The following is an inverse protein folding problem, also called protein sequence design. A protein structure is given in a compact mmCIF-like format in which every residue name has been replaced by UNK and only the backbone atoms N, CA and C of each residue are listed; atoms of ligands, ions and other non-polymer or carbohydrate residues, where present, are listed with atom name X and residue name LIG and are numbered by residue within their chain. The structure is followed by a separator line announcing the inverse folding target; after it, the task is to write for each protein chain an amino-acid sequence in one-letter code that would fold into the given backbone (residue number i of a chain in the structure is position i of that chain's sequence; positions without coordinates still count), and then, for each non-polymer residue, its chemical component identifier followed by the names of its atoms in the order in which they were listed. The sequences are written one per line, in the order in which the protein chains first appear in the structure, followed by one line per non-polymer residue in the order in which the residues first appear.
data_IF_887178171440
#
_entry.id   IF_887178171440
#
_cell.length_a   1.000
_cell.length_b   1.000
_cell.length_c   1.000
_cell.angle_alpha   90.00
_cell.angle_beta   90.00
_cell.angle_gamma   90.00
#
_symmetry.space_group_name_H-M   'P 1'
#
loop_
_entity.id
_entity.type
_entity.pdbx_description
1 polymer ?
#
# COMPACT_ATOMS: atom_id res chain seq x y z
N UNK A 1 68.05 -6.62 -5.26
CA UNK A 1 67.34 -7.56 -4.04
C UNK A 1 66.67 -6.79 -2.72
N UNK A 2 65.84 -7.68 -2.42
CA UNK A 2 64.34 -7.24 -1.37
C UNK A 2 63.53 -6.39 -2.13
N UNK A 3 62.70 -7.50 -2.56
CA UNK A 3 61.02 -7.09 -2.36
C UNK A 3 59.76 -8.18 -2.89
N UNK A 4 60.13 -9.43 -2.62
CA UNK A 4 59.00 -10.65 -3.17
C UNK A 4 58.82 -11.32 -1.82
N UNK A 5 58.74 -10.87 -0.61
CA UNK A 5 57.53 -11.69 0.68
C UNK A 5 56.92 -10.47 0.79
N UNK A 6 55.50 -10.76 -0.09
CA UNK A 6 53.87 -9.92 0.43
C UNK A 6 53.08 -10.86 -0.60
N UNK A 7 52.57 -11.91 -0.66
CA UNK A 7 51.72 -12.43 -1.44
C UNK A 7 51.33 -14.37 -0.95
N UNK A 8 51.83 -14.39 0.22
CA UNK A 8 51.34 -15.32 0.55
C UNK A 8 50.12 -15.67 2.30
N UNK A 9 50.10 -14.13 2.67
CA UNK A 9 49.14 -14.04 4.10
C UNK A 9 47.90 -14.05 3.70
N UNK A 10 47.13 -14.14 2.71
CA UNK A 10 45.53 -14.00 1.99
C UNK A 10 44.83 -15.06 1.81
N UNK A 11 45.35 -15.89 1.46
CA UNK A 11 44.59 -17.07 1.22
C UNK A 11 44.30 -18.46 2.06
N UNK A 12 44.92 -18.21 3.28
CA UNK A 12 44.94 -18.84 4.34
C UNK A 12 43.66 -18.94 5.39
N UNK A 13 43.22 -17.42 5.22
CA UNK A 13 42.19 -17.10 6.17
C UNK A 13 40.93 -17.44 5.98
N UNK A 14 40.56 -17.77 4.93
CA UNK A 14 39.07 -18.09 4.25
C UNK A 14 38.88 -19.63 4.43
N UNK A 15 39.37 -20.50 5.13
CA UNK A 15 38.84 -21.96 5.14
C UNK A 15 39.31 -22.58 6.45
N UNK A 16 38.98 -21.80 7.99
CA UNK A 16 38.38 -22.11 8.92
C UNK A 16 37.32 -21.53 9.87
N UNK A 17 36.55 -21.05 9.12
CA UNK A 17 34.96 -20.27 10.06
C UNK A 17 34.05 -20.90 9.66
N UNK A 18 34.25 -22.89 9.91
CA UNK A 18 33.12 -23.93 10.10
C UNK A 18 33.25 -24.55 11.09
N UNK A 19 33.36 -24.09 12.04
CA UNK A 19 33.19 -24.83 13.30
C UNK A 19 33.56 -24.02 14.68
N UNK A 20 32.71 -23.37 14.58
CA UNK A 20 32.52 -22.35 16.26
C UNK A 20 31.28 -22.62 17.00
N UNK A 21 30.71 -22.81 18.31
CA UNK A 21 29.03 -22.86 18.63
C UNK A 21 28.15 -21.97 18.55
N UNK A 22 26.66 -21.81 18.58
CA UNK A 22 25.67 -21.03 18.88
C UNK A 22 26.30 -20.46 20.58
N UNK A 23 27.19 -19.99 20.90
CA UNK A 23 26.94 -18.78 22.20
C UNK A 23 26.48 -17.31 22.39
N UNK A 24 27.17 -17.02 20.81
CA UNK A 24 27.20 -15.61 21.13
C UNK A 24 26.39 -14.44 20.26
N UNK A 25 24.78 -15.00 20.76
CA UNK A 25 23.92 -13.97 19.88
C UNK A 25 23.19 -13.45 21.04
N UNK A 26 23.65 -13.77 22.32
CA UNK A 26 23.33 -12.96 23.72
C UNK A 26 24.22 -11.36 23.97
N UNK A 27 25.98 -12.21 23.63
CA UNK A 27 26.55 -10.56 23.68
C UNK A 27 26.22 -9.61 22.28
N UNK A 28 26.30 -10.09 21.63
CA UNK A 28 25.95 -8.86 20.11
C UNK A 28 25.16 -8.21 20.85
N UNK A 29 23.88 -8.62 21.23
CA UNK A 29 22.93 -7.81 21.69
C UNK A 29 22.76 -6.89 23.06
N UNK A 30 23.65 -7.46 23.71
CA UNK A 30 24.09 -6.58 24.75
C UNK A 30 24.89 -5.14 24.15
N UNK A 31 25.54 -5.68 23.40
CA UNK A 31 26.82 -4.52 22.88
C UNK A 31 25.68 -3.61 21.77
N UNK A 32 25.26 -4.20 21.25
CA UNK A 32 24.17 -3.55 20.08
C UNK A 32 23.39 -2.38 21.12
N UNK A 33 22.66 -3.10 22.19
CA UNK A 33 21.74 -2.15 23.29
C UNK A 33 22.63 -1.24 24.05
N UNK A 34 23.75 -1.28 24.41
CA UNK A 34 24.61 -0.40 24.70
C UNK A 34 25.01 0.81 23.87
N UNK A 35 25.48 0.29 22.51
CA UNK A 35 25.65 1.01 21.51
C UNK A 35 24.46 2.33 20.96
N UNK A 36 22.90 1.84 21.09
CA UNK A 36 22.00 2.23 20.77
C UNK A 36 21.94 3.29 22.08
N UNK A 37 21.91 3.16 23.12
CA UNK A 37 22.00 3.66 24.42
C UNK A 37 22.86 5.15 24.17
N UNK A 38 23.95 4.67 23.93
CA UNK A 38 25.13 5.81 23.63
C UNK A 38 24.95 6.75 23.00
N UNK A 39 24.05 6.58 21.72
CA UNK A 39 23.98 7.18 20.51
C UNK A 39 22.20 7.99 20.77
N UNK A 40 21.54 7.43 21.22
CA UNK A 40 20.54 7.89 22.02
C UNK A 40 20.84 9.32 23.62
N UNK A 41 21.20 8.75 24.22
CA UNK A 41 21.77 9.87 24.64
C UNK A 41 22.83 11.08 24.53
N UNK A 42 23.90 10.88 23.23
CA UNK A 42 24.46 11.83 22.50
C UNK A 42 23.56 12.72 22.06
N UNK A 43 22.05 11.98 21.41
CA UNK A 43 21.68 13.17 20.13
C UNK A 43 20.59 13.51 21.32
N UNK A 44 20.36 13.10 22.69
CA UNK A 44 19.71 13.74 23.64
C UNK A 44 20.33 14.95 23.93
N UNK A 45 21.39 14.98 24.29
CA UNK A 45 22.68 15.58 24.56
C UNK A 45 22.69 17.12 23.90
N UNK A 46 22.93 16.30 22.59
CA UNK A 46 22.62 17.37 21.42
C UNK A 46 21.26 17.99 20.87
N UNK A 47 20.06 17.79 21.39
CA UNK A 47 18.83 18.30 21.27
C UNK A 47 18.89 18.85 22.51
N UNK A 48 19.59 19.23 23.49
CA UNK A 48 19.24 19.70 24.49
C UNK A 48 19.70 20.94 24.85
N UNK A 49 20.97 21.24 24.25
CA UNK A 49 22.02 21.89 24.20
C UNK A 49 21.39 22.95 23.18
N UNK A 50 20.42 22.70 22.20
CA UNK A 50 20.07 23.38 20.89
C UNK A 50 18.60 23.60 21.17
N UNK A 51 17.59 23.45 22.20
CA UNK A 51 16.14 23.58 22.71
C UNK A 51 15.88 24.10 23.59
N UNK A 52 16.85 23.88 24.54
CA UNK A 52 16.24 24.19 26.04
C UNK A 52 15.25 23.24 26.43
N UNK A 53 15.02 22.44 26.05
CA UNK A 53 13.54 21.80 26.69
C UNK A 53 14.42 20.12 27.30
N UNK A 54 13.51 20.21 28.70
CA UNK A 54 14.26 19.37 29.83
C UNK A 54 13.32 18.07 29.81
N UNK A 55 13.40 16.97 28.95
CA UNK A 55 12.44 15.67 28.87
C UNK A 55 13.47 14.79 29.52
N UNK A 56 12.88 14.49 30.90
CA UNK A 56 13.30 13.19 31.64
C UNK A 56 12.87 11.98 30.82
N UNK A 57 13.16 10.63 30.66
CA UNK A 57 12.12 9.63 30.36
C UNK A 57 12.48 8.57 31.19
N UNK A 58 11.38 7.82 31.65
CA UNK A 58 11.41 6.82 32.50
C UNK A 58 10.31 5.78 31.55
N UNK A 59 10.18 4.87 31.56
CA UNK A 59 9.77 3.92 31.15
C UNK A 59 9.08 2.57 32.17
N UNK A 60 8.05 2.48 32.72
CA UNK A 60 7.29 0.87 32.85
C UNK A 60 5.80 0.93 33.01
N UNK A 61 5.31 0.06 32.37
CA UNK A 61 4.12 -0.75 32.40
C UNK A 61 3.47 -0.08 34.12
N UNK A 62 2.11 0.40 33.92
CA UNK A 62 0.87 -0.10 34.59
C UNK A 62 -0.63 0.62 33.87
N UNK A 63 -1.42 0.06 33.54
CA UNK A 63 -3.14 0.24 32.95
C UNK A 63 -3.29 0.84 34.82
N UNK A 64 -3.60 1.98 34.67
CA UNK A 64 -4.74 2.58 36.11
C UNK A 64 -4.80 3.71 35.25
N UNK A 65 -6.54 4.55 34.97
CA UNK A 65 -6.78 5.00 34.35
C UNK A 65 -6.66 6.54 35.47
N UNK A 66 -5.64 7.05 35.18
CA UNK A 66 -6.22 8.98 36.51
C UNK A 66 -5.87 10.01 35.35
N UNK A 67 -7.02 10.93 35.65
CA UNK A 67 -7.16 11.73 34.90
C UNK A 67 -5.82 12.91 35.31
N UNK A 68 -4.85 13.40 34.77
CA UNK A 68 -3.50 14.08 34.75
C UNK A 68 -4.14 15.27 33.93
N UNK A 69 -4.29 16.28 34.71
CA UNK A 69 -4.67 17.80 34.38
C UNK A 69 -3.40 18.20 33.61
N UNK A 70 -3.16 18.18 32.11
CA UNK A 70 -1.92 18.28 31.82
C UNK A 70 -2.29 19.76 31.21
N UNK A 71 -2.84 20.29 32.06
CA UNK A 71 -2.37 22.17 32.16
C UNK A 71 -1.73 22.45 31.53
N UNK A 72 -1.67 23.41 29.87
CA UNK A 72 -0.88 23.55 29.65
C UNK A 72 -0.44 24.02 28.00
N UNK A 73 -1.19 23.16 27.33
CA UNK A 73 -1.18 23.03 25.82
C UNK A 73 -2.52 23.28 25.28
N UNK A 74 -2.89 24.34 24.35
CA UNK A 74 -4.09 25.09 23.94
C UNK A 74 -4.65 24.12 23.03
N UNK A 75 -5.76 23.31 23.58
CA UNK A 75 -6.52 22.55 22.62
C UNK A 75 -6.69 23.05 21.18
N UNK A 76 -6.79 22.37 19.84
CA UNK A 76 -7.10 23.39 18.77
C UNK A 76 -9.12 23.38 18.76
N UNK A 77 -9.35 24.35 18.99
CA UNK A 77 -10.73 24.47 19.17
C UNK A 77 -11.52 25.29 17.63
N UNK A 78 -10.72 25.16 16.57
CA UNK A 78 -10.94 26.09 15.36
C UNK A 78 -10.44 24.94 14.34
N UNK A 79 -10.57 25.48 13.11
CA UNK A 79 -10.06 24.99 11.68
C UNK A 79 -10.87 24.43 10.97
N UNK A 80 -11.18 24.78 9.90
CA UNK A 80 -12.08 24.44 8.34
C UNK A 80 -12.25 23.62 8.15
N UNK A 81 -10.92 22.21 8.75
CA UNK A 81 -10.22 21.30 8.40
C UNK A 81 -9.47 21.64 6.73
N UNK A 82 -8.92 20.59 6.42
CA UNK A 82 -8.45 20.49 5.02
C UNK A 82 -8.97 20.71 3.84
N UNK A 83 -8.78 20.52 2.80
CA UNK A 83 -9.60 21.21 1.73
C UNK A 83 -9.52 19.73 0.79
N UNK A 84 -10.28 18.99 0.65
CA UNK A 84 -10.30 17.75 -0.24
C UNK A 84 -10.72 17.81 -1.66
N UNK A 85 -11.06 18.80 -2.74
CA UNK A 85 -11.34 19.08 -3.75
C UNK A 85 -10.08 18.46 -4.30
N UNK A 86 -10.40 17.85 -5.75
CA UNK A 86 -9.14 17.53 -6.36
C UNK A 86 -8.30 18.86 -6.45
N UNK A 87 -6.97 18.78 -7.14
CA UNK A 87 -6.40 19.86 -7.62
C UNK A 87 -7.27 20.30 -8.78
N UNK A 88 -7.04 21.67 -9.28
CA UNK A 88 -7.65 22.24 -10.40
C UNK A 88 -6.48 21.54 -11.59
N UNK A 89 -6.54 20.57 -12.59
CA UNK A 89 -5.77 20.03 -13.92
C UNK A 89 -5.39 21.78 -14.28
N UNK A 90 -6.22 22.61 -15.31
CA UNK A 90 -6.00 23.99 -15.97
C UNK A 90 -5.04 24.58 -15.54
N UNK A 91 -5.32 25.13 -13.85
CA UNK A 91 -4.75 25.98 -13.37
C UNK A 91 -3.14 25.72 -12.79
N UNK A 92 -3.14 24.54 -12.32
CA UNK A 92 -1.88 23.46 -11.99
C UNK A 92 -0.92 23.70 -13.73
N UNK A 93 -1.77 23.59 -14.79
CA UNK A 93 -0.87 23.28 -16.14
C UNK A 93 -0.27 24.84 -16.29
N UNK A 94 -1.55 25.98 -16.34
CA UNK A 94 -0.93 27.10 -16.56
C UNK A 94 0.18 27.46 -15.62
N UNK A 95 0.48 27.28 -13.79
CA UNK A 95 1.06 27.76 -13.02
C UNK A 95 2.72 26.73 -13.64
N UNK A 96 2.44 25.50 -13.86
CA UNK A 96 3.47 24.68 -14.48
C UNK A 96 4.51 25.45 -15.79
N UNK A 97 3.76 25.73 -16.64
CA UNK A 97 4.04 26.48 -17.79
C UNK A 97 5.06 27.72 -17.29
N UNK A 98 4.14 28.58 -16.78
CA UNK A 98 4.65 30.31 -16.02
C UNK A 98 6.02 29.66 -15.45
N UNK A 99 6.08 29.01 -14.38
CA UNK A 99 7.58 28.57 -13.62
C UNK A 99 8.20 27.89 -14.58
N UNK A 100 8.26 26.96 -15.00
CA UNK A 100 8.77 26.84 -16.30
C UNK A 100 9.87 27.98 -16.91
N UNK A 101 9.06 28.87 -17.86
CA UNK A 101 9.46 30.34 -18.46
C UNK A 101 10.63 30.77 -17.39
N UNK A 102 9.95 30.86 -16.42
CA UNK A 102 11.10 31.41 -15.52
C UNK A 102 12.34 30.67 -15.10
N UNK A 103 12.64 29.34 -15.49
CA UNK A 103 13.51 28.37 -15.08
C UNK A 103 13.40 28.12 -13.69
N UNK A 104 11.99 28.16 -13.00
CA UNK A 104 11.81 27.88 -11.75
C UNK A 104 11.13 26.26 -12.02
N UNK A 105 12.04 25.46 -11.85
CA UNK A 105 12.16 24.09 -12.15
C UNK A 105 11.27 23.26 -11.26
N UNK A 106 11.96 23.52 -9.99
CA UNK A 106 10.93 22.83 -8.66
C UNK A 106 9.37 23.13 -8.66
N UNK A 107 9.17 24.64 -8.98
CA UNK A 107 7.66 24.97 -8.89
C UNK A 107 7.38 24.41 -10.27
N UNK A 108 7.83 24.53 -11.31
CA UNK A 108 7.33 23.56 -12.71
C UNK A 108 6.82 22.56 -12.42
N UNK A 109 7.77 21.39 -11.73
CA UNK A 109 7.52 20.04 -11.09
C UNK A 109 6.13 19.94 -10.13
N UNK A 110 6.04 20.70 -9.17
CA UNK A 110 5.13 20.53 -7.88
C UNK A 110 3.80 20.90 -8.96
N UNK A 111 3.93 22.11 -9.95
CA UNK A 111 2.69 22.11 -10.14
C UNK A 111 2.06 21.26 -11.37
N UNK A 112 2.84 20.34 -12.05
CA UNK A 112 3.15 19.62 -12.62
C UNK A 112 2.17 18.09 -11.85
N UNK A 113 2.61 17.47 -10.83
CA UNK A 113 2.75 17.30 -9.80
C UNK A 113 0.87 16.83 -9.33
N UNK A 114 0.53 18.29 -9.14
CA UNK A 114 -0.58 18.73 -9.11
C UNK A 114 -1.39 18.45 -9.86
N UNK A 115 -1.35 18.93 -11.11
CA UNK A 115 -2.26 18.38 -12.48
C UNK A 115 -2.23 17.19 -12.46
N UNK A 116 -1.12 16.06 -12.17
CA UNK A 116 -1.49 14.50 -12.10
C UNK A 116 -2.13 14.09 -11.23
N UNK A 117 -2.30 14.31 -10.00
CA UNK A 117 -3.38 14.15 -8.88
C UNK A 117 -4.13 14.42 -9.83
N UNK A 118 -4.78 15.99 -9.48
CA UNK A 118 -6.07 16.33 -10.41
C UNK A 118 -6.93 15.22 -11.29
N UNK A 119 -5.70 15.05 -11.94
CA UNK A 119 -6.73 13.94 -13.47
C UNK A 119 -6.51 12.43 -12.89
N UNK A 120 -5.65 12.18 -12.12
CA UNK A 120 -6.41 10.69 -10.90
C UNK A 120 -7.35 10.83 -10.51
N UNK A 121 -7.73 11.54 -9.74
CA UNK A 121 -8.83 11.87 -8.76
C UNK A 121 -10.20 12.19 -9.96
N UNK A 122 -9.96 12.72 -11.24
CA UNK A 122 -10.80 13.16 -11.80
C UNK A 122 -11.62 11.58 -12.33
N UNK A 123 -10.26 10.44 -12.51
CA UNK A 123 -10.73 9.28 -13.52
C UNK A 123 -11.29 8.49 -12.18
N UNK A 124 -10.67 8.28 -10.95
CA UNK A 124 -10.84 7.65 -10.02
C UNK A 124 -12.70 7.72 -9.94
N UNK A 125 -13.15 8.97 -9.70
CA UNK A 125 -14.15 9.60 -9.16
C UNK A 125 -15.26 9.05 -10.51
N UNK A 126 -14.74 8.94 -11.88
CA UNK A 126 -15.58 8.83 -12.60
C UNK A 126 -15.62 7.71 -12.28
N UNK A 127 -14.67 6.39 -12.35
CA UNK A 127 -14.68 4.72 -12.06
C UNK A 127 -15.54 4.94 -11.07
N UNK A 128 -15.73 5.30 -9.72
CA UNK A 128 -16.64 5.25 -8.85
C UNK A 128 -17.78 5.29 -9.68
N UNK A 129 -18.28 6.68 -10.27
CA UNK A 129 -19.64 6.99 -10.55
C UNK A 129 -20.27 5.73 -11.84
N UNK A 130 -19.31 4.81 -12.24
CA UNK A 130 -19.49 3.35 -13.16
C UNK A 130 -19.99 2.14 -12.45
N UNK A 131 -19.31 2.72 -11.16
CA UNK A 131 -19.66 1.33 -10.16
C UNK A 131 -21.30 0.93 -9.94
N UNK A 132 -21.49 -0.29 -9.78
CA UNK A 132 -22.99 -0.47 -10.01
C UNK A 132 -23.37 0.06 -8.27
N UNK A 133 -24.50 0.32 -8.54
CA UNK A 133 -25.14 1.03 -6.74
C UNK A 133 -25.53 -0.45 -5.84
N UNK A 134 -25.67 -1.10 -6.55
CA UNK A 134 -25.88 -2.26 -5.72
C UNK A 134 -25.79 -3.74 -6.60
N UNK A 135 -25.17 -5.02 -5.88
CA UNK A 135 -24.68 -6.24 -6.09
C UNK A 135 -25.31 -7.32 -5.29
N UNK A 136 -25.83 -8.10 -6.05
CA UNK A 136 -26.55 -9.09 -5.17
C UNK A 136 -27.22 -8.74 -4.01
N UNK A 137 -28.05 -7.61 -4.40
CA UNK A 137 -29.10 -7.53 -2.86
C UNK A 137 -28.66 -6.42 -1.89
N UNK A 138 -27.19 -6.31 -2.31
CA UNK A 138 -26.22 -5.17 -1.15
C UNK A 138 -26.06 -3.71 -2.10
N UNK A 139 -26.35 -3.01 -1.09
CA UNK A 139 -26.60 -1.45 -1.41
C UNK A 139 -24.83 -0.92 -1.32
N UNK A 140 -24.82 0.17 -1.78
CA UNK A 140 -23.34 0.99 -1.85
C UNK A 140 -23.48 1.53 -0.77
N UNK A 141 -22.26 1.64 0.04
CA UNK A 141 -21.80 2.33 1.25
C UNK A 141 -21.03 3.66 0.60
N UNK A 142 -21.77 4.41 0.20
CA UNK A 142 -21.18 6.44 0.22
C UNK A 142 -20.01 6.11 1.05
N UNK A 143 -20.00 6.25 2.37
CA UNK A 143 -19.05 6.86 3.30
C UNK A 143 -18.03 6.36 3.30
N UNK A 144 -18.31 4.47 2.43
CA UNK A 144 -16.78 3.78 2.39
C UNK A 144 -15.96 4.04 0.71
N UNK A 145 -16.87 5.22 0.06
CA UNK A 145 -16.42 5.16 -1.42
C UNK A 145 -15.18 5.83 -1.09
N UNK A 146 -13.75 5.58 -1.67
CA UNK A 146 -12.71 6.42 -1.24
C UNK A 146 -11.87 6.19 -2.67
N UNK A 147 -11.44 7.34 -3.06
CA UNK A 147 -10.29 7.54 -4.36
C UNK A 147 -9.12 8.01 -3.38
N UNK A 148 -7.67 7.56 -3.89
CA UNK A 148 -6.82 8.10 -3.29
C UNK A 148 -5.63 7.37 -4.42
N UNK A 149 -4.60 8.92 -4.75
CA UNK A 149 -3.44 8.61 -5.49
C UNK A 149 -2.41 8.86 -4.79
N UNK A 150 -1.14 8.71 -5.12
CA UNK A 150 0.09 9.04 -4.42
C UNK A 150 0.54 10.35 -5.25
N UNK A 151 -0.15 10.57 -6.76
CA UNK A 151 0.86 11.52 -7.28
C UNK A 151 1.60 11.75 -8.15
N UNK A 152 2.65 10.10 -8.25
CA UNK A 152 3.67 10.14 -8.66
C UNK A 152 3.35 9.51 -9.69
N UNK A 153 3.31 9.22 -10.71
CA UNK A 153 2.82 8.66 -12.03
C UNK A 153 1.07 7.56 -11.67
N UNK A 154 0.82 7.20 -13.22
CA UNK A 154 -0.02 6.16 -12.76
C UNK A 154 -0.23 5.07 -11.68
N UNK A 155 1.43 5.34 -11.28
CA UNK A 155 0.97 3.96 -10.09
C UNK A 155 0.68 4.26 -8.36
N UNK A 156 -0.25 3.79 -7.57
CA UNK A 156 -0.70 4.31 -6.76
C UNK A 156 -2.25 4.78 -6.68
N UNK A 157 -3.09 5.04 -8.08
CA UNK A 157 -4.33 5.11 -7.96
C UNK A 157 -5.01 4.03 -7.33
N UNK A 158 -5.91 4.46 -5.89
CA UNK A 158 -6.63 3.49 -5.38
C UNK A 158 -8.14 3.67 -5.47
N UNK A 159 -9.02 2.91 -6.02
CA UNK A 159 -10.44 2.98 -5.91
C UNK A 159 -11.40 1.89 -4.98
N UNK A 160 -12.05 2.56 -4.07
CA UNK A 160 -12.25 1.59 -3.10
C UNK A 160 -14.00 1.90 -3.19
N UNK A 161 -14.97 0.87 -3.19
CA UNK A 161 -16.18 0.78 -3.18
C UNK A 161 -16.48 -0.53 -2.02
N UNK A 162 -17.28 -0.13 -1.23
CA UNK A 162 -18.32 -1.37 -0.27
C UNK A 162 -19.79 -1.71 -0.30
N UNK A 163 -19.86 -2.54 -0.93
CA UNK A 163 -21.22 -3.12 -0.54
C UNK A 163 -21.85 -3.89 0.93
N UNK A 164 -22.52 -3.71 1.47
CA UNK A 164 -23.05 -4.10 2.88
C UNK A 164 -24.05 -4.05 3.13
N UNK A 165 -24.93 -5.63 3.43
CA UNK A 165 -25.60 -5.52 4.50
C UNK A 165 -25.73 -6.62 5.16
N UNK A 166 -26.42 -6.24 6.41
CA UNK A 166 -26.38 -7.32 7.53
C UNK A 166 -25.08 -7.58 7.95
N UNK A 167 -24.54 -8.91 7.67
CA UNK A 167 -23.30 -9.74 8.00
C UNK A 167 -22.51 -9.92 6.25
N UNK A 168 -23.23 -9.59 5.33
CA UNK A 168 -22.88 -10.29 4.27
C UNK A 168 -22.12 -9.02 3.44
N UNK A 169 -20.92 -8.89 3.14
CA UNK A 169 -20.39 -8.03 2.36
C UNK A 169 -19.48 -7.87 1.03
N UNK A 170 -19.47 -7.27 -0.14
CA UNK A 170 -18.21 -7.58 -1.05
C UNK A 170 -17.77 -5.89 -1.27
N UNK A 171 -16.27 -5.95 -0.60
CA UNK A 171 -15.67 -4.63 -0.86
C UNK A 171 -14.89 -4.69 -2.62
N UNK A 172 -14.73 -3.89 -2.94
CA UNK A 172 -14.51 -3.75 -4.27
C UNK A 172 -13.19 -2.77 -4.07
N UNK A 173 -12.02 -2.84 -4.84
CA UNK A 173 -10.51 -2.41 -4.60
C UNK A 173 -10.41 -2.32 -6.54
N UNK A 174 -9.93 -1.33 -6.91
CA UNK A 174 -9.73 -1.13 -8.42
C UNK A 174 -8.37 -0.29 -7.92
N UNK A 175 -6.95 -1.13 -8.43
CA UNK A 175 -5.84 -0.35 -8.11
C UNK A 175 -5.02 -0.64 -9.31
N UNK A 176 -4.00 0.21 -9.37
CA UNK A 176 -3.11 0.32 -10.30
C UNK A 176 -1.91 0.25 -9.57
N UNK A 177 -0.88 -0.98 -9.35
CA UNK A 177 -0.02 -1.45 -8.89
C UNK A 177 0.23 -3.16 -9.78
N UNK A 178 1.75 -2.63 -9.91
CA UNK A 178 2.82 -3.33 -10.95
C UNK A 178 3.32 -4.57 -9.96
N UNK A 179 3.05 -4.72 -8.60
CA UNK A 179 3.72 -5.80 -8.15
C UNK A 179 2.81 -6.66 -7.64
N UNK A 180 1.58 -6.12 -7.61
CA UNK A 180 0.42 -7.04 -6.99
C UNK A 180 -0.03 -7.68 -8.89
N UNK A 181 -0.33 -7.08 -9.57
CA UNK A 181 -0.18 -7.79 -11.21
C UNK A 181 0.81 -8.81 -11.14
N UNK A 182 2.42 -8.16 -10.81
CA UNK A 182 3.02 -9.64 -11.27
C UNK A 182 2.90 -10.44 -10.39
N UNK A 183 2.12 -10.42 -9.32
CA UNK A 183 1.87 -11.75 -8.43
C UNK A 183 0.74 -12.54 -9.16
N UNK A 184 -0.18 -11.72 -9.63
CA UNK A 184 -1.72 -12.23 -10.67
C UNK A 184 -0.83 -13.05 -11.50
N UNK A 185 0.03 -12.33 -12.31
CA UNK A 185 0.50 -12.94 -13.53
C UNK A 185 1.15 -14.03 -13.64
N UNK A 186 1.58 -14.63 -12.02
CA UNK A 186 2.76 -15.55 -11.37
C UNK A 186 1.60 -17.11 -11.60
N UNK A 187 0.50 -16.11 -10.95
CA UNK A 187 -1.15 -17.02 -10.87
C UNK A 187 -1.13 -17.60 -12.25
N UNK A 188 -1.72 -16.91 -13.24
CA UNK A 188 -2.36 -16.73 -14.38
C UNK A 188 -0.88 -18.13 -15.17
N UNK A 189 -0.06 -17.80 -15.15
CA UNK A 189 0.95 -18.63 -15.71
C UNK A 189 1.08 -19.72 -15.53
N UNK A 190 1.21 -20.45 -14.21
CA UNK A 190 1.08 -21.02 -13.31
C UNK A 190 0.40 -22.34 -13.98
N UNK A 191 -0.99 -21.74 -14.46
CA UNK A 191 -2.11 -22.94 -14.11
C UNK A 191 -2.17 -24.47 -14.68
N UNK A 192 -0.61 -24.52 -15.01
CA UNK A 192 -0.94 -26.68 -15.03
C UNK A 192 -0.19 -26.91 -13.54
N UNK A 193 0.00 -25.99 -13.01
CA UNK A 193 0.10 -26.70 -11.13
C UNK A 193 -0.72 -26.52 -10.12
N UNK A 194 -1.62 -25.32 -10.96
CA UNK A 194 -2.53 -25.04 -9.56
C UNK A 194 -3.26 -26.46 -9.41
N UNK A 195 -4.21 -27.15 -10.17
CA UNK A 195 -5.52 -27.95 -10.17
C UNK A 195 -4.46 -29.29 -9.90
N UNK A 196 -4.51 -29.33 -8.05
CA UNK A 196 -4.12 -30.73 -8.09
C UNK A 196 -4.72 -31.49 -7.18
N UNK A 197 -4.97 -32.75 -8.29
CA UNK A 197 -6.46 -33.47 -7.36
C UNK A 197 -5.82 -34.28 -5.88
N UNK A 198 -6.14 -33.58 -4.62
CA UNK A 198 -5.69 -34.43 -3.35
C UNK A 198 -5.02 -33.42 -2.39
N UNK A 199 -4.63 -32.57 -2.76
CA UNK A 199 -4.23 -31.03 -1.81
C UNK A 199 -5.32 -29.89 -1.61
N UNK A 200 -4.79 -29.38 -0.14
CA UNK A 200 -5.70 -27.83 0.21
C UNK A 200 -4.99 -26.90 -1.01
N UNK A 201 -6.15 -26.88 -2.15
CA UNK A 201 -5.75 -26.27 -3.17
C UNK A 201 -6.89 -24.91 -2.89
N UNK A 202 -6.49 -23.75 -2.34
CA UNK A 202 -7.53 -22.77 -2.01
C UNK A 202 -7.83 -21.38 -2.88
N UNK A 203 -7.23 -21.62 -4.12
CA UNK A 203 -6.92 -21.21 -5.18
C UNK A 203 -7.31 -21.67 -6.42
N UNK A 204 -8.00 -21.11 -7.86
CA UNK A 204 -7.90 -21.56 -8.98
C UNK A 204 -7.94 -20.21 -10.16
N UNK A 205 -7.93 -20.68 -11.64
CA UNK A 205 -7.90 -19.95 -12.56
C UNK A 205 -9.46 -19.75 -12.86
N UNK A 206 -10.40 -18.38 -13.28
CA UNK A 206 -11.44 -18.61 -13.72
C UNK A 206 -11.54 -17.26 -14.30
N UNK A 207 -12.64 -17.23 -14.90
CA UNK A 207 -13.13 -15.75 -15.72
C UNK A 207 -14.26 -15.46 -15.51
N UNK A 208 -14.51 -14.15 -15.64
CA UNK A 208 -15.11 -12.98 -15.58
C UNK A 208 -15.76 -12.36 -16.47
N UNK A 209 -16.28 -12.03 -17.29
CA UNK A 209 -16.61 -11.53 -18.38
C UNK A 209 -15.60 -11.57 -19.53
N UNK A 210 -15.03 -13.47 -19.68
CA UNK A 210 -14.59 -13.31 -20.86
C UNK A 210 -12.48 -12.93 -20.36
N UNK A 211 -13.15 -12.17 -19.31
CA UNK A 211 -11.45 -11.78 -18.86
C UNK A 211 -10.97 -13.17 -17.59
N UNK A 212 -9.77 -12.86 -17.61
CA UNK A 212 -8.65 -13.74 -17.25
C UNK A 212 -8.66 -13.62 -15.62
N UNK A 213 -9.16 -14.31 -14.89
CA UNK A 213 -9.22 -14.29 -13.30
C UNK A 213 -8.44 -15.24 -12.22
N UNK A 214 -8.32 -14.48 -10.98
CA UNK A 214 -7.87 -15.83 -10.42
C UNK A 214 -8.88 -15.54 -9.03
N UNK A 215 -9.03 -16.60 -8.51
CA UNK A 215 -10.32 -16.44 -7.54
C UNK A 215 -9.85 -17.27 -6.14
N UNK A 216 -9.78 -17.17 -4.91
CA UNK A 216 -8.78 -17.61 -3.82
C UNK A 216 -10.19 -17.50 -2.73
N UNK A 217 -10.13 -18.55 -2.02
CA UNK A 217 -10.96 -18.68 -0.63
C UNK A 217 -10.27 -19.16 0.45
N UNK A 218 -10.67 -18.63 1.49
CA UNK A 218 -10.10 -18.77 3.09
C UNK A 218 -11.32 -18.77 3.75
N UNK A 219 -11.15 -19.83 5.02
CA UNK A 219 -12.32 -19.87 5.67
C UNK A 219 -12.52 -18.56 6.79
N UNK A 220 -11.11 -17.53 6.97
CA UNK A 220 -11.66 -16.22 7.72
C UNK A 220 -11.92 -15.58 6.98
N UNK A 221 -11.61 -15.47 5.81
CA UNK A 221 -11.87 -13.95 4.88
C UNK A 221 -12.69 -14.02 3.77
N UNK A 222 -13.45 -15.41 3.21
CA UNK A 222 -14.43 -15.35 2.74
C UNK A 222 -13.09 -15.47 1.26
N UNK A 223 -14.07 -15.15 0.29
CA UNK A 223 -13.69 -14.95 -1.31
C UNK A 223 -12.90 -14.16 -1.87
N UNK A 224 -11.43 -13.83 -2.21
CA UNK A 224 -11.21 -13.07 -3.16
C UNK A 224 -11.05 -13.22 -4.68
N UNK A 225 -12.02 -12.68 -5.21
CA UNK A 225 -11.72 -12.33 -7.02
C UNK A 225 -10.56 -11.39 -7.18
N UNK A 226 -9.93 -11.78 -8.42
CA UNK A 226 -9.32 -10.84 -8.71
C UNK A 226 -9.34 -10.97 -10.53
N UNK A 227 -9.18 -9.72 -11.14
CA UNK A 227 -9.10 -9.55 -12.91
C UNK A 227 -8.08 -8.62 -12.70
N UNK A 228 -6.77 -8.68 -13.70
CA UNK A 228 -6.59 -8.07 -14.29
C UNK A 228 -7.38 -7.46 -15.37
N UNK A 229 -7.10 -5.85 -15.37
CA UNK A 229 -7.92 -4.66 -16.60
C UNK A 229 -6.96 -4.89 -17.24
N UNK A 230 -5.46 -4.54 -17.27
CA UNK A 230 -4.64 -4.47 -18.40
C UNK A 230 -3.29 -4.86 -17.96
N UNK A 231 -2.57 -4.04 -18.15
CA UNK A 231 -0.73 -3.87 -17.65
C UNK A 231 -0.67 -3.78 -16.48
N UNK A 232 -0.92 -2.82 -15.88
CA UNK A 232 -0.71 -2.41 -14.83
C UNK A 232 -1.79 -2.30 -13.52
N UNK A 233 -3.32 -2.45 -14.01
CA UNK A 233 -4.64 -1.64 -13.19
C UNK A 233 -4.75 -3.66 -12.64
N UNK A 234 -5.76 -3.49 -11.59
CA UNK A 234 -6.84 -4.52 -11.47
C UNK A 234 -7.79 -4.35 -10.59
N UNK A 235 -8.96 -4.97 -10.71
CA UNK A 235 -9.80 -4.87 -9.96
C UNK A 235 -9.99 -6.37 -9.18
N UNK A 236 -10.29 -5.95 -7.49
CA UNK A 236 -10.10 -7.00 -6.78
C UNK A 236 -11.70 -6.79 -5.89
N UNK A 237 -12.34 -8.09 -5.87
CA UNK A 237 -13.58 -8.48 -4.74
C UNK A 237 -13.42 -8.80 -3.73
N UNK A 238 -13.32 -8.85 -2.56
CA UNK A 238 -13.21 -9.16 -1.69
C UNK A 238 -14.62 -9.72 -0.76
N UNK A 239 -15.22 -10.42 -0.99
CA UNK A 239 -16.31 -11.41 -0.42
C UNK A 239 -16.90 -12.04 0.79
N UNK A 240 -16.86 -11.19 1.68
CA UNK A 240 -17.82 -12.29 2.88
C UNK A 240 -18.73 -12.67 3.23
N UNK A 241 -19.14 -14.00 3.64
CA UNK A 241 -20.37 -14.66 3.75
C UNK A 241 -21.13 -14.98 2.70
N UNK A 242 -20.57 -15.21 1.56
CA UNK A 242 -20.79 -15.42 0.37
C UNK A 242 -20.50 -16.71 0.24
N UNK A 243 -21.86 -17.05 0.18
CA UNK A 243 -22.28 -18.70 0.39
C UNK A 243 -21.23 -19.92 -0.72
N UNK A 244 -21.34 -19.05 -1.94
CA UNK A 244 -20.95 -20.21 -2.84
C UNK A 244 -19.78 -18.84 -3.95
N UNK A 245 -19.02 -20.03 -4.33
CA UNK A 245 -18.05 -19.14 -5.75
C UNK A 245 -19.16 -18.79 -6.40
N UNK A 246 -19.98 -19.54 -6.89
CA UNK A 246 -21.34 -18.85 -8.01
C UNK A 246 -22.01 -17.46 -7.78
N UNK A 247 -21.73 -17.64 -6.76
CA UNK A 247 -22.57 -16.07 -5.73
C UNK A 247 -21.72 -15.00 -6.07
N UNK A 248 -20.01 -14.90 -5.72
CA UNK A 248 -19.54 -13.95 -6.04
C UNK A 248 -19.15 -13.39 -7.56
N UNK A 249 -18.94 -14.92 -8.35
CA UNK A 249 -19.22 -14.76 -10.18
C UNK A 249 -19.94 -13.91 -10.53
N UNK A 250 -21.63 -14.13 -10.07
CA UNK A 250 -22.42 -13.43 -10.00
C UNK A 250 -22.50 -11.90 -9.68
N UNK A 251 -21.77 -11.83 -8.21
CA UNK A 251 -21.51 -10.83 -8.06
C UNK A 251 -20.80 -9.79 -9.32
N UNK A 252 -19.32 -10.15 -9.49
CA UNK A 252 -18.61 -9.73 -10.43
C UNK A 252 -19.23 -9.58 -11.93
N UNK A 253 -19.78 -10.31 -12.24
CA UNK A 253 -20.28 -9.84 -13.25
C UNK A 253 -21.40 -8.56 -13.77
N UNK A 254 -22.27 -8.13 -12.63
CA UNK A 254 -22.69 -7.24 -12.45
C UNK A 254 -21.67 -5.83 -12.92
N UNK A 255 -20.55 -5.91 -13.03
CA UNK A 255 -19.18 -5.19 -12.90
C UNK A 255 -19.01 -4.79 -14.17
N UNK A 256 -18.82 -3.15 -15.28
CA UNK A 256 -18.88 -2.97 -16.55
C UNK A 256 -16.89 -2.85 -16.55
N UNK A 257 -16.63 -4.64 -16.99
CA UNK A 257 -15.20 -4.17 -16.54
C UNK A 257 -14.64 -3.69 -17.96
N UNK A 258 -14.88 -3.73 -19.11
CA UNK A 258 -14.36 -3.13 -20.40
C UNK A 258 -14.25 -1.73 -20.30
N UNK A 259 -15.94 -1.23 -19.70
CA UNK A 259 -15.69 0.41 -19.21
C UNK A 259 -14.50 1.00 -18.46
N UNK A 260 -14.66 -0.03 -17.47
CA UNK A 260 -13.48 0.31 -16.39
C UNK A 260 -11.84 -0.06 -17.40
N UNK A 261 -11.78 -0.64 -18.50
CA UNK A 261 -10.39 -0.75 -19.34
C UNK A 261 -10.28 0.52 -19.73
N UNK A 262 -11.23 0.68 -20.13
CA UNK A 262 -11.26 2.23 -21.01
C UNK A 262 -11.03 3.33 -20.41
N UNK A 263 -12.04 3.40 -19.27
CA UNK A 263 -11.58 4.75 -18.43
C UNK A 263 -10.23 4.88 -18.18
N UNK A 264 -10.01 3.95 -17.33
CA UNK A 264 -8.31 3.85 -16.75
C UNK A 264 -7.00 3.83 -17.94
N UNK A 265 -7.62 3.68 -19.48
CA UNK A 265 -6.50 4.17 -20.10
C UNK A 265 -5.81 2.92 -20.34
N UNK A 266 -6.50 1.68 -19.98
CA UNK A 266 -5.16 0.36 -20.29
C UNK A 266 -5.53 -0.42 -21.58
N UNK A 267 -4.43 -0.80 -21.93
CA UNK A 267 -4.23 -1.33 -23.17
C UNK A 267 -3.35 -3.15 -23.27
#
# INVERSE_FOLDING_TARGET
MRSKILLVGLVGAAWLASTMPVRAQGLMNKLKQKAEQAAEKALDKKAQEKTGVNTGSSSDTQSTSSSGNSAGNPANKGGGGLVTTPPDVKANLADAETAFKATSYGEARYAVQQAMLGVEMEIGNKVLLSLPETVSGLPFQKPSDKVTSTGWGWVGLTIEREYLKDDKQLRTLIANNSAWMSAINLYLANGGYAQTTGGEQNWKQTKVKGHRAVIEYDESTGYKLSVPLGQTSLIVWEAVNFATEQEVMTAANTFDIDGLIKTLGEQ
#
